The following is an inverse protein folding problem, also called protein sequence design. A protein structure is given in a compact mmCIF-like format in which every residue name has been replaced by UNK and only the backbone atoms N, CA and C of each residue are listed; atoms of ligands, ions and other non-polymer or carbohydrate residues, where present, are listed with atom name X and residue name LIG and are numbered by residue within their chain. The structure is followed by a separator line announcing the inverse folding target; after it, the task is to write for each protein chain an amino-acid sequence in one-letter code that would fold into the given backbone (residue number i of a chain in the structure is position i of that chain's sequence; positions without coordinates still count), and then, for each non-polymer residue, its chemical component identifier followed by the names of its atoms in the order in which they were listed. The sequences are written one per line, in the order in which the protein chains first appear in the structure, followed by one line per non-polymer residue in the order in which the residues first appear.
data_IF_512918251871
#
_entry.id   IF_512918251871
#
_cell.length_a   1.000
_cell.length_b   1.000
_cell.length_c   1.000
_cell.angle_alpha   90.00
_cell.angle_beta   90.00
_cell.angle_gamma   90.00
#
_symmetry.space_group_name_H-M   'P 1'
#
loop_
_entity.id
_entity.type
_entity.pdbx_description
1 polymer ?
#
# COMPACT_ATOMS: atom_id res chain seq x y z
N UNK A 1 -13.39 8.42 -11.45
CA UNK A 1 -14.11 7.96 -9.51
C UNK A 1 -14.04 6.57 -9.86
N UNK A 2 -12.98 5.73 -9.10
CA UNK A 2 -13.42 4.41 -8.42
C UNK A 2 -13.94 3.96 -7.54
N UNK A 3 -14.77 3.24 -6.96
CA UNK A 3 -15.43 3.14 -5.70
C UNK A 3 -14.24 1.94 -5.14
N UNK A 4 -13.29 2.33 -4.60
CA UNK A 4 -12.37 1.13 -4.22
C UNK A 4 -12.97 0.57 -2.41
N UNK A 5 -13.45 -0.68 -2.34
CA UNK A 5 -13.75 -1.51 -1.28
C UNK A 5 -12.10 -1.91 -0.77
N UNK A 6 -12.20 -1.10 0.75
CA UNK A 6 -10.66 -1.41 1.41
C UNK A 6 -11.50 -1.48 2.72
N UNK A 7 -9.93 -2.70 3.58
CA UNK A 7 -10.06 -2.75 4.72
C UNK A 7 -10.28 -1.35 6.00
N UNK A 8 -10.43 -2.00 6.54
CA UNK A 8 -10.51 -0.86 8.02
C UNK A 8 -10.11 -1.54 9.12
N UNK A 9 -9.09 -0.38 9.67
CA UNK A 9 -7.64 -1.17 10.99
C UNK A 9 -8.61 -0.93 11.46
N UNK A 10 -8.32 -2.20 12.81
CA UNK A 10 -8.74 -2.13 14.18
C UNK A 10 -7.25 -2.82 15.04
N UNK A 11 -7.74 -2.65 16.24
CA UNK A 11 -6.69 -1.97 17.43
C UNK A 11 -7.55 -3.24 18.57
N UNK A 12 -6.87 -4.36 18.88
CA UNK A 12 -7.83 -5.39 19.77
C UNK A 12 -6.54 -5.42 21.25
N UNK A 13 -7.37 -6.19 22.47
CA UNK A 13 -6.64 -7.07 22.84
C UNK A 13 -6.68 -8.17 23.51
N UNK A 14 -5.81 -8.82 23.62
CA UNK A 14 -5.35 -10.30 23.27
C UNK A 14 -6.56 -11.06 23.79
N UNK A 15 -7.27 -10.30 25.15
CA UNK A 15 -8.83 -11.45 25.21
C UNK A 15 -10.02 -11.17 24.65
N UNK A 16 -9.94 -10.07 23.49
CA UNK A 16 -10.84 -9.65 22.20
C UNK A 16 -10.61 -10.67 20.87
N UNK A 17 -9.46 -11.73 21.11
CA UNK A 17 -9.58 -12.29 20.07
C UNK A 17 -10.26 -12.44 19.17
N UNK A 18 -11.37 -13.02 19.58
CA UNK A 18 -12.81 -13.35 18.81
C UNK A 18 -12.99 -12.35 18.05
N UNK A 19 -13.25 -10.98 18.73
CA UNK A 19 -13.92 -9.53 17.88
C UNK A 19 -12.83 -9.42 16.56
N UNK A 20 -11.52 -9.48 16.95
CA UNK A 20 -10.36 -9.45 15.75
C UNK A 20 -10.64 -10.53 15.05
N UNK A 21 -10.87 -11.98 14.62
CA UNK A 21 -10.98 -12.78 14.00
C UNK A 21 -11.81 -12.73 13.11
N UNK A 22 -13.45 -11.95 13.60
CA UNK A 22 -14.56 -11.75 13.27
C UNK A 22 -14.72 -10.41 11.87
N UNK A 23 -13.65 -9.69 12.72
CA UNK A 23 -13.09 -8.22 11.94
C UNK A 23 -12.57 -8.58 11.04
N UNK A 24 -11.20 -9.46 11.08
CA UNK A 24 -10.56 -10.09 10.02
C UNK A 24 -11.31 -10.95 8.77
N UNK A 25 -11.68 -12.13 9.31
CA UNK A 25 -13.10 -12.64 8.34
C UNK A 25 -14.00 -11.77 7.54
N UNK A 26 -14.75 -10.78 8.13
CA UNK A 26 -15.40 -9.56 7.18
C UNK A 26 -14.14 -9.00 6.32
N UNK A 27 -13.11 -9.30 6.12
CA UNK A 27 -11.95 -8.05 4.95
C UNK A 27 -11.40 -7.36 5.95
N UNK A 28 -11.03 -7.02 7.45
CA UNK A 28 -11.01 -5.97 8.03
C UNK A 28 -8.68 -6.68 7.88
N UNK A 29 -8.71 -5.56 9.04
CA UNK A 29 -7.08 -5.88 9.07
C UNK A 29 -7.39 -5.72 10.68
N UNK A 30 -6.81 -6.24 11.36
CA UNK A 30 -6.49 -6.25 12.72
C UNK A 30 -4.81 -6.26 13.27
N UNK A 31 -4.71 -5.67 14.54
CA UNK A 31 -3.50 -5.65 15.21
C UNK A 31 -4.04 -6.09 16.95
N UNK A 32 -3.46 -7.31 17.29
CA UNK A 32 -3.36 -7.54 18.31
C UNK A 32 -2.88 -7.11 19.47
N UNK A 33 -2.69 -6.40 20.27
CA UNK A 33 -1.62 -6.15 21.59
C UNK A 33 -1.28 -6.84 22.65
N UNK A 34 -0.72 -7.91 21.99
CA UNK A 34 -0.23 -8.71 23.07
C UNK A 34 0.82 -8.22 23.91
N UNK A 35 1.41 -7.99 25.20
CA UNK A 35 2.77 -7.92 25.55
C UNK A 35 3.63 -9.19 25.99
N UNK A 36 4.77 -8.74 25.56
CA UNK A 36 5.50 -8.37 24.40
C UNK A 36 5.66 -7.76 23.37
N UNK A 37 4.92 -8.90 22.89
CA UNK A 37 4.38 -8.84 21.28
C UNK A 37 3.02 -8.60 20.49
N UNK A 38 3.78 -7.58 19.41
CA UNK A 38 2.25 -7.49 18.68
C UNK A 38 2.08 -8.22 17.45
N UNK A 39 1.10 -8.08 17.39
CA UNK A 39 0.78 -9.64 15.91
C UNK A 39 -0.10 -8.64 14.98
N UNK A 40 -0.36 -8.97 14.05
CA UNK A 40 -1.03 -8.13 12.59
C UNK A 40 -1.80 -9.97 12.58
N UNK A 41 -3.50 -9.56 12.77
CA UNK A 41 -4.08 -10.46 12.22
C UNK A 41 -4.60 -10.29 10.64
N UNK A 42 -4.72 -10.83 9.29
CA UNK A 42 -4.91 -10.20 8.45
C UNK A 42 -5.72 -12.03 7.16
N UNK A 43 -6.36 -11.14 6.65
CA UNK A 43 -7.39 -12.16 5.47
C UNK A 43 -6.48 -13.08 4.79
N UNK A 44 -6.31 -14.03 4.54
CA UNK A 44 -6.39 -15.00 3.21
C UNK A 44 -7.52 -15.48 2.60
N UNK A 45 -7.62 -15.86 1.15
CA UNK A 45 -8.75 -15.89 0.40
C UNK A 45 -8.53 -17.56 0.25
N UNK A 46 -8.94 -18.53 0.18
CA UNK A 46 -8.05 -19.64 -0.50
C UNK A 46 -6.76 -19.73 -0.50
N UNK A 47 -5.60 -19.37 0.27
CA UNK A 47 -4.85 -19.42 0.37
C UNK A 47 -3.82 -17.80 -0.71
N UNK A 48 -4.64 -17.38 -1.18
CA UNK A 48 -4.29 -16.15 -1.95
C UNK A 48 -4.37 -14.99 -0.85
N UNK A 49 -3.35 -13.68 -1.02
CA UNK A 49 -3.41 -12.47 0.10
C UNK A 49 -4.26 -11.58 -0.68
N UNK A 50 -5.14 -10.73 -0.16
CA UNK A 50 -6.20 -9.90 -0.80
C UNK A 50 -4.84 -8.69 -1.42
N UNK A 51 -5.30 -8.27 -2.50
CA UNK A 51 -4.34 -7.17 -3.13
C UNK A 51 -3.80 -6.01 -1.63
N UNK A 52 -4.82 -5.24 -1.02
CA UNK A 52 -4.57 -4.33 -0.55
C UNK A 52 -3.91 -4.61 1.23
N UNK A 53 -4.44 -5.99 1.34
CA UNK A 53 -3.55 -6.75 2.30
C UNK A 53 -2.02 -6.83 2.31
N UNK A 54 -1.58 -7.35 0.72
CA UNK A 54 -0.33 -7.53 0.28
C UNK A 54 0.39 -6.08 0.42
N UNK A 55 -0.03 -5.13 0.11
CA UNK A 55 0.13 -3.66 0.37
C UNK A 55 0.87 -3.74 1.33
N UNK A 56 -0.55 -3.33 2.10
CA UNK A 56 0.00 -3.26 4.08
C UNK A 56 0.57 -4.27 4.42
N UNK A 57 1.56 -5.38 3.71
CA UNK A 57 2.42 -5.69 4.42
C UNK A 57 3.79 -5.15 3.70
N UNK A 58 3.50 -4.57 2.85
CA UNK A 58 4.70 -3.99 2.10
C UNK A 58 5.00 -2.57 2.92
N UNK A 59 4.28 -1.91 2.72
CA UNK A 59 4.77 -1.15 3.42
C UNK A 59 5.01 -0.99 5.10
N UNK A 60 4.44 -2.35 5.92
CA UNK A 60 5.15 -2.58 6.88
C UNK A 60 6.70 -3.35 6.80
N UNK A 61 6.91 -3.56 5.54
CA UNK A 61 8.36 -3.96 4.97
C UNK A 61 8.53 -5.69 6.25
N UNK A 62 7.27 -6.72 5.61
CA UNK A 62 6.96 -7.48 6.03
C UNK A 62 8.06 -8.83 5.46
N UNK A 63 8.84 -9.42 6.02
CA UNK A 63 9.64 -10.39 5.90
C UNK A 63 9.28 -11.83 5.60
N UNK A 64 8.23 -12.21 6.45
CA UNK A 64 7.62 -13.18 6.79
C UNK A 64 6.22 -13.47 7.39
N UNK A 65 5.22 -14.42 6.88
CA UNK A 65 3.89 -14.64 7.93
C UNK A 65 4.06 -15.74 7.84
N UNK A 66 2.95 -16.14 9.01
CA UNK A 66 2.45 -17.68 9.17
C UNK A 66 0.71 -17.64 8.82
N UNK A 67 0.95 -18.59 8.32
CA UNK A 67 -0.89 -18.86 7.78
C UNK A 67 -1.84 -19.54 9.21
N UNK A 68 -2.22 -19.48 10.01
CA UNK A 68 -2.67 -20.05 11.09
C UNK A 68 -3.77 -21.66 10.88
N UNK A 69 -2.69 -22.53 10.90
CA UNK A 69 -3.72 -23.87 10.99
C UNK A 69 -4.56 -24.32 11.83
N UNK A 70 -4.74 -24.20 12.54
CA UNK A 70 -5.66 -24.49 14.17
C UNK A 70 -6.48 -23.45 14.29
N UNK A 71 -7.69 -24.11 15.55
CA UNK A 71 -8.29 -23.07 16.25
C UNK A 71 -8.86 -22.04 15.25
N UNK A 72 -9.39 -21.12 16.00
CA UNK A 72 -10.50 -20.21 15.78
C UNK A 72 -10.28 -19.02 14.46
N UNK A 73 -9.06 -19.12 14.52
CA UNK A 73 -7.94 -17.92 13.64
C UNK A 73 -7.77 -18.92 11.96
N UNK A 74 -7.94 -20.15 12.33
CA UNK A 74 -7.50 -20.93 11.40
C UNK A 74 -7.89 -20.71 9.74
N UNK A 75 -7.19 -20.76 8.61
CA UNK A 75 -7.18 -19.98 7.18
C UNK A 75 -6.54 -18.01 7.16
N UNK A 76 -6.59 -17.49 8.42
CA UNK A 76 -5.98 -16.52 8.62
C UNK A 76 -4.79 -16.25 8.55
N UNK A 77 -4.12 -15.21 8.30
CA UNK A 77 -2.46 -14.97 7.94
C UNK A 77 -2.15 -14.13 9.24
N UNK A 78 -0.67 -14.34 10.48
CA UNK A 78 -0.12 -13.68 11.41
C UNK A 78 1.06 -14.05 10.91
N UNK A 79 0.95 -12.20 11.18
CA UNK A 79 2.28 -11.25 11.12
C UNK A 79 2.72 -10.70 12.07
N UNK A 80 3.72 -10.95 12.26
CA UNK A 80 4.71 -10.08 13.76
C UNK A 80 4.57 -8.40 13.30
N UNK A 81 4.19 -7.89 14.12
CA UNK A 81 4.59 -6.39 14.12
C UNK A 81 5.47 -6.06 14.78
N UNK A 82 6.84 -5.25 13.64
CA UNK A 82 7.78 -4.71 14.25
C UNK A 82 8.16 -3.63 15.01
N UNK A 83 8.01 -3.22 16.75
CA UNK A 83 8.22 -2.46 17.50
C UNK A 83 8.08 -0.89 16.69
N UNK A 84 9.07 -0.55 15.80
CA UNK A 84 9.61 0.84 15.40
C UNK A 84 8.47 1.14 14.39
N UNK A 85 7.02 -0.10 13.80
CA UNK A 85 5.95 0.57 13.08
C UNK A 85 5.05 0.55 13.77
N UNK A 86 4.55 0.11 15.04
CA UNK A 86 3.78 0.14 16.12
C UNK A 86 2.79 1.37 16.10
N UNK A 87 3.76 2.49 15.98
CA UNK A 87 2.87 3.72 15.82
C UNK A 87 2.54 4.09 15.13
N UNK A 88 2.90 3.53 13.51
CA UNK A 88 2.04 3.92 12.38
C UNK A 88 0.78 3.06 11.87
N UNK A 89 1.39 2.07 12.29
CA UNK A 89 0.12 1.23 12.23
C UNK A 89 -1.03 1.61 13.58
N UNK A 90 -0.90 2.36 14.54
CA UNK A 90 -2.08 3.15 15.48
C UNK A 90 -2.81 4.24 14.93
N UNK A 91 -1.70 4.56 14.27
CA UNK A 91 -2.42 5.91 13.24
C UNK A 91 -3.29 5.33 12.11
N UNK A 92 -2.83 4.55 11.50
CA UNK A 92 -4.28 3.81 10.75
C UNK A 92 -4.94 3.27 11.24
N UNK A 93 -4.92 2.77 12.61
CA UNK A 93 -6.27 2.06 13.68
C UNK A 93 -7.00 3.49 13.85
N UNK A 94 -6.20 4.42 14.07
CA UNK A 94 -7.21 5.56 14.81
C UNK A 94 -7.91 6.33 14.07
N UNK A 95 -7.45 6.55 12.46
CA UNK A 95 -8.03 7.33 11.18
C UNK A 95 -9.08 6.51 10.95
N UNK A 96 -8.96 4.83 10.64
CA UNK A 96 -10.24 3.81 10.85
C UNK A 96 -11.22 3.93 11.67
N UNK A 97 -10.75 4.64 13.16
CA UNK A 97 -11.63 4.36 13.75
C UNK A 97 -13.31 5.14 13.89
N UNK A 98 -13.37 5.97 13.13
CA UNK A 98 -14.69 6.33 12.43
C UNK A 98 -15.66 5.25 11.69
N UNK A 99 -15.22 4.09 11.49
CA UNK A 99 -15.76 3.44 10.62
C UNK A 99 -16.23 2.44 11.74
N UNK A 100 -17.66 1.90 11.35
CA UNK A 100 -17.81 0.58 12.59
C UNK A 100 -18.31 -0.79 12.10
N UNK A 101 -17.63 -0.64 10.41
CA UNK A 101 -17.38 -1.78 9.45
C UNK A 101 -16.55 -2.34 9.38
N UNK A 102 -15.74 -3.54 8.65
CA UNK A 102 -14.70 -3.88 8.47
C UNK A 102 -14.03 -3.66 7.35
N UNK A 103 -15.13 -3.16 6.12
CA UNK A 103 -14.60 -2.60 5.14
C UNK A 103 -15.28 -1.74 4.85
N UNK A 104 -14.53 -0.43 4.06
CA UNK A 104 -15.72 0.90 3.61
C UNK A 104 -15.28 0.79 2.38
N UNK A 105 -16.49 1.49 1.47
CA UNK A 105 -16.41 2.07 -0.13
C UNK A 105 -15.70 3.35 0.03
N UNK A 106 -14.54 3.34 -0.57
CA UNK A 106 -14.18 5.13 -0.91
C UNK A 106 -13.98 5.65 -1.99
N UNK A 107 -14.53 6.47 -2.30
CA UNK A 107 -14.91 7.19 -3.37
C UNK A 107 -13.25 7.92 -3.91
N UNK A 108 -12.56 6.95 -4.32
CA UNK A 108 -11.03 7.49 -4.98
C UNK A 108 -10.89 8.28 -6.52
N UNK A 109 -10.66 9.61 -6.42
CA UNK A 109 -10.12 9.80 -8.27
C UNK A 109 -8.70 10.11 -8.18
N UNK A 110 -8.01 9.59 -8.81
CA UNK A 110 -6.46 9.88 -8.43
C UNK A 110 -6.27 10.50 -9.87
N UNK A 111 -6.92 11.08 -10.90
CA UNK A 111 -7.19 12.58 -11.73
C UNK A 111 -7.28 13.66 -10.94
N UNK A 112 -7.76 13.79 -10.13
CA UNK A 112 -8.22 14.93 -8.90
C UNK A 112 -7.27 14.92 -7.89
N UNK A 113 -6.28 14.30 -7.81
CA UNK A 113 -5.18 14.24 -6.82
C UNK A 113 -3.68 14.16 -7.10
N UNK A 114 -3.47 12.95 -7.83
CA UNK A 114 -2.04 12.70 -8.39
C UNK A 114 -1.01 12.51 -7.67
N UNK A 115 -1.40 11.73 -6.04
CA UNK A 115 -0.57 11.64 -5.20
C UNK A 115 0.37 11.09 -5.40
N UNK A 116 0.15 9.53 -6.05
CA UNK A 116 1.04 8.78 -6.61
C UNK A 116 2.28 9.59 -7.02
N UNK A 117 2.06 10.78 -8.18
CA UNK A 117 2.81 11.50 -8.84
C UNK A 117 3.66 12.62 -7.48
N UNK A 118 2.97 12.82 -6.91
CA UNK A 118 3.49 14.27 -5.84
C UNK A 118 4.94 13.38 -4.68
N UNK A 119 3.89 12.05 -4.31
CA UNK A 119 4.58 11.97 -3.12
C UNK A 119 5.55 10.47 -3.10
N UNK A 120 5.64 9.79 -4.36
CA UNK A 120 6.23 8.31 -4.49
C UNK A 120 7.63 8.67 -5.42
N UNK A 121 8.35 7.96 -4.43
CA UNK A 121 10.17 7.51 -5.46
C UNK A 121 9.62 6.36 -5.88
N UNK A 122 9.77 5.96 -7.77
CA UNK A 122 9.32 5.36 -8.46
C UNK A 122 10.98 4.74 -8.38
N UNK A 123 11.10 3.20 -8.34
CA UNK A 123 12.15 2.70 -8.83
C UNK A 123 11.57 2.37 -10.20
N UNK A 124 12.94 2.11 -11.52
CA UNK A 124 12.25 1.53 -12.68
C UNK A 124 13.13 0.06 -12.67
N UNK A 125 12.79 -0.63 -13.07
CA UNK A 125 13.06 -1.85 -13.55
C UNK A 125 13.42 -2.20 -15.12
N UNK A 126 14.39 -2.78 -15.53
CA UNK A 126 14.56 -3.18 -17.14
C UNK A 126 13.19 -3.15 -18.21
N UNK A 127 12.66 -3.87 -17.87
CA UNK A 127 11.26 -3.73 -18.34
C UNK A 127 10.40 -2.62 -18.85
N UNK A 128 10.69 -1.43 -17.85
CA UNK A 128 10.46 -0.47 -18.17
C UNK A 128 10.86 0.28 -18.85
N UNK A 129 12.24 0.40 -19.33
CA UNK A 129 13.02 0.95 -20.38
C UNK A 129 12.70 0.22 -21.73
N UNK A 130 12.74 -1.13 -21.83
CA UNK A 130 12.01 -1.80 -23.04
C UNK A 130 11.11 -1.29 -23.61
N UNK A 131 9.75 -0.89 -22.31
CA UNK A 131 8.05 -0.72 -22.66
C UNK A 131 9.33 0.95 -23.51
N UNK A 132 9.48 1.25 -22.99
CA UNK A 132 9.64 3.03 -23.63
C UNK A 132 10.21 3.06 -25.10
N UNK A 133 11.58 2.33 -24.76
CA UNK A 133 12.18 1.78 -26.74
C UNK A 133 11.11 1.99 -27.23
N UNK A 134 10.56 0.32 -27.07
CA UNK A 134 9.58 -0.38 -28.17
C UNK A 134 8.57 0.50 -28.11
N UNK A 135 7.67 1.61 -27.29
CA UNK A 135 6.97 2.34 -27.62
C UNK A 135 7.50 3.57 -28.39
N UNK A 136 8.29 3.97 -28.94
CA UNK A 136 9.53 4.66 -29.90
C UNK A 136 9.46 6.18 -28.73
N UNK A 137 9.85 5.95 -27.77
CA UNK A 137 10.20 6.90 -26.75
C UNK A 137 10.90 6.75 -25.67
N UNK A 138 12.44 6.56 -26.46
CA UNK A 138 13.49 6.30 -25.40
C UNK A 138 14.35 7.43 -24.50
N UNK A 139 13.93 8.39 -25.08
CA UNK A 139 14.12 10.04 -24.48
C UNK A 139 13.67 9.58 -22.78
N UNK A 140 12.49 9.12 -22.55
CA UNK A 140 12.40 8.76 -20.78
C UNK A 140 13.56 7.99 -20.08
N UNK A 141 14.15 7.37 -20.85
CA UNK A 141 15.25 6.98 -20.18
C UNK A 141 16.40 7.48 -19.87
N UNK A 142 16.39 8.74 -20.37
CA UNK A 142 17.45 9.39 -20.11
C UNK A 142 17.63 10.31 -18.76
N UNK A 143 18.73 11.09 -18.62
CA UNK A 143 19.04 11.85 -17.27
C UNK A 143 18.31 12.85 -16.92
N UNK A 144 17.30 13.32 -18.22
CA UNK A 144 16.30 14.57 -17.70
C UNK A 144 15.30 14.10 -17.21
N UNK A 145 14.90 12.59 -17.17
CA UNK A 145 13.14 12.06 -16.58
C UNK A 145 14.04 10.78 -15.76
N UNK A 146 15.58 9.97 -15.58
CA UNK A 146 15.50 9.40 -14.82
C UNK A 146 16.57 9.70 -13.70
N UNK A 147 16.56 9.35 -12.95
CA UNK A 147 18.20 9.49 -11.56
C UNK A 147 18.77 8.22 -11.13
N UNK A 148 20.17 7.83 -11.22
CA UNK A 148 20.80 6.97 -10.79
C UNK A 148 20.97 7.09 -8.98
N UNK A 149 20.32 6.28 -8.30
CA UNK A 149 21.20 6.25 -6.83
C UNK A 149 21.24 5.01 -6.35
N UNK A 150 23.06 4.97 -6.18
CA UNK A 150 23.02 3.21 -5.08
C UNK A 150 22.83 2.35 -5.93
N UNK A 151 23.05 2.47 -7.65
CA UNK A 151 22.71 1.20 -8.12
C UNK A 151 21.87 1.00 -8.54
N UNK A 152 20.63 1.82 -8.39
CA UNK A 152 19.03 1.91 -8.82
C UNK A 152 18.76 2.94 -9.57
N UNK A 153 18.21 2.90 -10.34
CA UNK A 153 17.38 4.07 -11.93
C UNK A 153 16.19 3.98 -10.95
N UNK A 154 15.64 5.20 -10.72
CA UNK A 154 14.80 5.95 -10.21
C UNK A 154 13.98 6.78 -10.82
N UNK A 155 12.66 7.22 -11.42
CA UNK A 155 11.92 8.49 -12.03
C UNK A 155 12.39 9.65 -11.50
N UNK A 156 12.87 10.75 -12.12
CA UNK A 156 13.75 11.65 -11.34
C UNK A 156 12.59 12.71 -10.56
N UNK A 157 12.59 13.56 -9.79
CA UNK A 157 11.54 14.00 -8.85
C UNK A 157 12.12 15.78 -9.00
N UNK A 158 11.30 16.51 -9.03
CA UNK A 158 11.54 17.93 -9.12
C UNK A 158 11.88 18.14 -7.58
N UNK A 159 12.10 19.78 -7.69
CA UNK A 159 12.65 20.36 -6.55
C UNK A 159 11.32 20.09 -5.18
N UNK A 160 10.08 20.40 -6.04
CA UNK A 160 9.25 19.82 -4.97
C UNK A 160 8.59 18.61 -4.78
N UNK A 161 9.66 18.12 -5.06
CA UNK A 161 9.15 16.26 -4.60
C UNK A 161 8.24 15.61 -5.76
N UNK A 162 7.43 16.37 -6.63
CA UNK A 162 6.65 15.88 -7.54
C UNK A 162 7.76 15.31 -8.97
N UNK A 163 6.62 14.20 -9.57
CA UNK A 163 7.50 13.38 -10.51
C UNK A 163 7.56 14.46 -11.87
N UNK A 164 8.63 14.16 -12.22
CA UNK A 164 8.48 15.19 -13.31
C UNK A 164 7.54 14.80 -14.62
N UNK A 165 7.52 13.79 -14.59
CA UNK A 165 6.16 13.19 -15.89
C UNK A 165 4.64 13.89 -15.26
N UNK A 166 4.36 14.65 -13.89
CA UNK A 166 3.54 15.13 -13.64
C UNK A 166 3.00 16.63 -14.01
N UNK A 167 1.95 16.68 -14.97
CA UNK A 167 1.70 17.68 -15.73
C UNK A 167 0.15 18.54 -15.23
N UNK A 168 -0.11 19.36 -14.23
CA UNK A 168 -0.96 19.59 -13.06
C UNK A 168 -1.14 18.58 -12.54
N UNK A 169 -2.49 17.75 -13.05
CA UNK A 169 -2.99 16.66 -11.95
C UNK A 169 -2.45 15.25 -13.15
N UNK A 170 -2.34 15.38 -14.32
CA UNK A 170 -2.50 14.11 -14.95
C UNK A 170 -0.60 13.32 -15.28
N UNK A 171 -0.43 12.38 -15.57
CA UNK A 171 0.73 11.63 -15.77
C UNK A 171 0.93 11.85 -17.20
N UNK A 172 1.80 12.72 -17.93
CA UNK A 172 2.27 12.94 -19.41
C UNK A 172 2.80 11.43 -20.05
N UNK A 173 2.83 10.49 -19.29
CA UNK A 173 3.56 8.76 -19.82
C UNK A 173 2.23 8.13 -19.45
N UNK A 174 1.30 8.38 -18.98
CA UNK A 174 -0.09 7.45 -18.48
C UNK A 174 -0.01 6.33 -18.87
N UNK A 175 -0.11 6.20 -20.30
CA UNK A 175 -0.31 4.99 -20.93
C UNK A 175 1.30 3.78 -21.32
N UNK A 176 2.69 4.52 -20.88
CA UNK A 176 4.01 4.16 -20.24
C UNK A 176 4.62 4.15 -19.20
N UNK A 177 3.52 4.16 -18.39
CA UNK A 177 4.05 4.09 -16.51
C UNK A 177 4.64 2.98 -16.31
N UNK A 178 5.96 3.25 -15.60
CA UNK A 178 6.61 1.87 -15.16
C UNK A 178 5.25 1.06 -14.14
N UNK A 179 6.14 0.06 -14.08
CA UNK A 179 5.00 -1.00 -13.53
C UNK A 179 4.69 -0.58 -12.21
N UNK A 180 5.60 -0.25 -11.32
CA UNK A 180 6.00 0.22 -10.14
C UNK A 180 4.71 1.66 -9.87
N UNK A 181 4.33 2.22 -10.86
CA UNK A 181 3.51 3.24 -10.95
C UNK A 181 2.07 2.48 -11.52
N UNK A 182 2.03 1.91 -11.77
CA UNK A 182 1.06 0.63 -12.41
C UNK A 182 0.30 0.10 -11.31
N UNK A 183 1.27 -0.61 -10.41
CA UNK A 183 0.89 -1.47 -9.43
C UNK A 183 0.46 -1.13 -8.13
N UNK A 184 0.67 0.14 -8.11
CA UNK A 184 0.31 1.15 -6.77
C UNK A 184 -1.12 1.30 -6.49
N UNK A 185 -1.78 0.31 -5.95
CA UNK A 185 -3.43 0.52 -5.94
C UNK A 185 -4.26 1.49 -5.44
N UNK A 186 -5.07 1.96 -5.80
CA UNK A 186 -6.04 3.09 -5.05
C UNK A 186 -6.38 2.51 -3.61
N UNK A 187 -5.95 3.44 -2.39
CA UNK A 187 -6.51 2.81 -1.08
C UNK A 187 -5.88 2.14 -0.34
N UNK A 188 -4.66 1.92 -1.06
CA UNK A 188 -3.34 1.10 -0.39
C UNK A 188 -3.13 2.24 1.06
N UNK A 189 -2.65 2.19 2.06
CA UNK A 189 -2.18 2.71 3.43
C UNK A 189 -0.96 4.03 2.67
N UNK A 190 -0.59 4.07 1.51
CA UNK A 190 0.51 4.64 0.77
C UNK A 190 -0.04 5.72 0.73
N UNK A 191 -1.53 4.86 -0.53
CA UNK A 191 -2.28 6.36 -0.78
C UNK A 191 -2.74 6.82 0.03
N UNK A 192 -3.70 6.54 1.12
CA UNK A 192 -4.47 7.27 2.21
C UNK A 192 -3.27 8.40 2.92
N UNK A 193 -2.30 7.55 3.51
CA UNK A 193 -1.19 8.96 3.98
C UNK A 193 -1.02 9.52 2.92
N UNK A 194 -0.54 9.41 1.95
CA UNK A 194 -0.29 10.40 0.61
C UNK A 194 -1.47 11.54 0.27
N UNK A 195 -2.68 11.01 0.88
CA UNK A 195 -3.93 11.93 0.63
C UNK A 195 -3.99 12.74 1.84
N UNK A 196 -3.42 12.51 2.70
CA UNK A 196 -3.93 13.31 4.49
C UNK A 196 -2.94 14.76 4.29
N UNK A 197 -1.42 14.41 4.04
CA UNK A 197 -0.88 15.61 3.66
C UNK A 197 -1.05 16.71 2.47
N UNK A 198 -2.28 16.70 2.27
CA UNK A 198 -2.75 17.74 1.35
C UNK A 198 -2.96 19.41 1.84
#
# INVERSE_FOLDING_TARGET
MSDVMRPVWRTYDPRFEANAIGHVRAGGHAVIRAEPRWWLLLPSDEGMIPELTAWAMLDLGVKGFDEVETGPAAGLLRVKLPKQLREHVMDWCERDAQYETSMVAEALDCQQCAMCCRKNRVLLEPEDEERWTTAGRPELSTADHVRESRGRRLLRVMRGGDCVHLSGNECSIYELRPDNCRAFPAGSEGCLSARAER
#
